data_IF_110408052084
#
_entry.id   IF_110408052084
#
_cell.length_a   1.000
_cell.length_b   1.000
_cell.length_c   1.000
_cell.angle_alpha   90.00
_cell.angle_beta   90.00
_cell.angle_gamma   90.00
#
_symmetry.space_group_name_H-M   'P 1'
#
loop_
_entity.id
_entity.type
_entity.pdbx_description
1 polymer ?
#
# COMPACT_ATOMS: atom_id res chain seq x y z
N UNK A 1 -21.13 -2.53 -23.58
CA UNK A 1 -20.09 -3.33 -23.90
C UNK A 1 -18.96 -2.29 -24.21
N UNK A 2 -18.61 -1.64 -22.67
CA UNK A 2 -17.61 -0.98 -22.37
C UNK A 2 -16.26 -1.45 -22.46
N UNK A 3 -15.56 -1.78 -23.55
CA UNK A 3 -14.31 -2.01 -23.43
C UNK A 3 -13.62 -0.54 -22.84
N UNK A 4 -13.24 -1.25 -21.35
CA UNK A 4 -11.51 -0.28 -20.97
C UNK A 4 -10.81 -0.97 -21.47
N UNK A 5 -10.21 0.00 -22.50
CA UNK A 5 -8.57 -0.05 -23.14
C UNK A 5 -7.63 -0.02 -21.71
N UNK A 6 -7.14 -1.01 -21.61
CA UNK A 6 -5.85 -0.74 -20.30
C UNK A 6 -4.55 -0.06 -21.11
N UNK A 7 -5.01 1.29 -21.31
CA UNK A 7 -3.97 2.08 -21.74
C UNK A 7 -2.54 1.84 -20.63
N UNK A 8 -1.76 1.19 -20.99
CA UNK A 8 -0.33 1.51 -20.87
C UNK A 8 0.12 2.92 -20.97
N UNK A 9 0.75 4.02 -19.88
CA UNK A 9 0.92 4.93 -19.69
C UNK A 9 2.64 4.62 -19.86
N UNK A 10 3.57 4.07 -20.70
CA UNK A 10 4.97 4.04 -21.10
C UNK A 10 4.88 5.55 -20.82
N UNK A 11 5.79 6.19 -20.16
CA UNK A 11 6.20 7.55 -20.11
C UNK A 11 6.62 8.37 -21.55
N UNK A 12 5.55 8.57 -21.93
CA UNK A 12 5.99 9.93 -22.78
C UNK A 12 6.81 11.15 -21.94
N UNK A 13 5.92 11.27 -20.32
CA UNK A 13 6.10 12.23 -19.71
C UNK A 13 5.22 12.30 -17.86
N UNK A 14 6.35 12.05 -17.03
CA UNK A 14 5.42 11.73 -15.78
C UNK A 14 4.53 12.57 -15.46
N UNK A 15 5.11 14.18 -16.29
CA UNK A 15 4.01 15.41 -16.44
C UNK A 15 2.92 15.59 -16.77
N UNK A 16 2.64 14.45 -17.82
CA UNK A 16 1.12 13.70 -17.98
C UNK A 16 -0.19 12.91 -17.09
N UNK A 17 1.16 12.18 -16.34
CA UNK A 17 0.32 11.71 -15.44
C UNK A 17 -0.20 12.98 -14.23
N UNK A 18 0.79 13.65 -13.87
CA UNK A 18 0.50 14.59 -12.57
C UNK A 18 -0.47 15.17 -13.60
N UNK A 19 -0.34 15.93 -14.69
CA UNK A 19 -1.41 16.98 -15.05
C UNK A 19 -3.07 16.38 -15.23
N UNK A 20 -2.72 14.87 -15.62
CA UNK A 20 -3.95 14.10 -15.38
C UNK A 20 -4.78 13.72 -14.01
N UNK A 21 -4.06 13.64 -13.04
CA UNK A 21 -4.01 14.01 -11.72
C UNK A 21 -4.93 15.02 -11.25
N UNK A 22 -3.78 15.66 -11.55
CA UNK A 22 -4.79 17.49 -11.47
C UNK A 22 -5.84 17.81 -11.98
N UNK A 23 -5.94 17.55 -13.11
CA UNK A 23 -7.37 17.16 -13.71
C UNK A 23 -8.64 16.80 -13.17
N UNK A 24 -8.14 15.74 -12.58
CA UNK A 24 -9.21 14.47 -11.94
C UNK A 24 -9.59 13.51 -12.98
N UNK A 25 -9.03 13.22 -13.61
CA UNK A 25 -8.76 12.41 -15.56
C UNK A 25 -8.68 10.77 -14.66
N UNK A 26 -7.68 10.57 -13.77
CA UNK A 26 -7.13 9.07 -13.43
C UNK A 26 -8.67 8.47 -12.88
N UNK A 27 -9.34 7.49 -13.36
CA UNK A 27 -10.21 6.68 -13.21
C UNK A 27 -10.33 5.56 -11.86
N UNK A 28 -10.71 5.46 -11.06
CA UNK A 28 -10.47 3.57 -10.81
C UNK A 28 -9.73 2.59 -11.16
N UNK A 29 -9.13 1.74 -10.96
CA UNK A 29 -8.71 0.78 -11.63
C UNK A 29 -7.71 1.49 -12.89
N UNK A 30 -7.21 2.39 -13.54
CA UNK A 30 -6.20 2.81 -14.41
C UNK A 30 -5.12 1.97 -13.80
N UNK A 31 -4.27 2.03 -14.67
CA UNK A 31 -2.97 1.09 -14.27
C UNK A 31 -1.77 1.87 -14.85
N UNK A 32 -0.74 2.14 -13.75
CA UNK A 32 0.45 2.81 -14.79
C UNK A 32 1.52 1.75 -14.69
N UNK A 33 2.92 1.32 -15.46
CA UNK A 33 3.24 0.09 -15.28
C UNK A 33 5.11 0.86 -15.76
N UNK A 34 5.98 0.67 -14.42
CA UNK A 34 7.52 1.55 -14.52
C UNK A 34 8.00 0.59 -14.00
N UNK A 35 9.32 0.90 -14.28
CA UNK A 35 10.30 0.10 -13.76
C UNK A 35 11.22 0.36 -12.73
N UNK A 36 11.53 -0.25 -11.67
CA UNK A 36 12.23 0.49 -10.67
C UNK A 36 13.38 0.24 -11.16
N UNK A 37 14.83 1.31 -10.58
CA UNK A 37 15.74 1.25 -10.87
C UNK A 37 16.82 -0.19 -10.88
N UNK A 38 16.22 -0.61 -10.40
CA UNK A 38 16.72 -2.52 -9.91
C UNK A 38 16.28 -3.21 -11.67
N UNK A 39 15.47 -2.75 -12.16
CA UNK A 39 15.02 -3.17 -13.25
C UNK A 39 13.74 -3.85 -13.45
N UNK A 40 13.15 -3.87 -12.27
CA UNK A 40 11.79 -4.87 -11.49
C UNK A 40 10.68 -3.88 -12.05
N UNK A 41 9.97 -4.67 -13.27
CA UNK A 41 8.75 -4.33 -13.66
C UNK A 41 7.72 -4.28 -12.46
N UNK A 42 6.75 -3.37 -12.38
CA UNK A 42 6.18 -3.08 -11.29
C UNK A 42 4.30 -2.70 -12.12
N UNK A 43 3.32 -2.61 -11.41
CA UNK A 43 2.37 -2.04 -12.14
C UNK A 43 1.68 -1.25 -10.53
N UNK A 44 1.02 0.03 -10.66
CA UNK A 44 0.22 0.37 -9.40
C UNK A 44 -1.55 1.02 -10.41
N UNK A 45 -2.18 0.61 -9.33
CA UNK A 45 -3.64 0.74 -9.90
C UNK A 45 -4.01 1.92 -9.25
N UNK A 46 -5.13 2.77 -9.64
CA UNK A 46 -5.42 4.12 -9.65
C UNK A 46 -6.54 3.73 -8.65
N UNK A 47 -7.17 4.05 -7.38
CA UNK A 47 -8.05 3.82 -6.17
C UNK A 47 -8.92 5.34 -5.86
N UNK A 48 -9.87 5.24 -5.18
CA UNK A 48 -10.26 6.04 -4.56
C UNK A 48 -10.66 6.04 -2.84
N UNK A 49 -10.49 6.14 -2.09
CA UNK A 49 -10.77 6.47 -0.92
C UNK A 49 -12.48 6.78 -1.22
N UNK A 50 -13.55 6.34 0.33
CA UNK A 50 -14.67 7.01 0.08
C UNK A 50 -14.81 8.11 0.11
N UNK A 51 -13.70 8.81 1.15
CA UNK A 51 -13.79 10.49 0.65
C UNK A 51 -13.42 11.45 -0.57
N UNK A 52 -13.17 10.32 -2.00
CA UNK A 52 -12.35 10.65 -2.84
C UNK A 52 -11.12 10.86 -2.88
N UNK A 53 -10.17 10.74 -2.02
CA UNK A 53 -8.79 11.17 -2.04
C UNK A 53 -8.35 9.69 -2.93
N UNK A 54 -7.10 10.28 -4.33
CA UNK A 54 -6.63 9.23 -5.24
C UNK A 54 -5.74 8.88 -4.41
N UNK A 55 -5.13 7.46 -3.98
CA UNK A 55 -4.33 6.66 -4.30
C UNK A 55 -3.61 5.36 -5.55
N UNK A 56 -2.64 5.46 -5.83
CA UNK A 56 -1.83 4.29 -6.88
C UNK A 56 -1.26 3.25 -5.11
N UNK A 57 -2.34 2.02 -5.92
CA UNK A 57 -1.36 1.08 -5.07
C UNK A 57 -0.79 -0.40 -5.70
N UNK A 58 0.11 -0.87 -5.77
CA UNK A 58 0.88 -1.66 -6.79
C UNK A 58 -0.46 -3.20 -6.59
N UNK A 59 -0.36 -3.46 -7.64
CA UNK A 59 -1.15 -4.62 -8.43
C UNK A 59 -0.63 -5.57 -7.67
N UNK A 60 0.76 -6.43 -7.41
CA UNK A 60 1.29 -7.31 -7.10
C UNK A 60 2.51 -6.83 -6.01
N UNK A 61 2.83 -7.85 -5.31
CA UNK A 61 4.06 -7.54 -4.05
C UNK A 61 5.11 -7.34 -5.18
N UNK A 62 6.10 -6.55 -4.73
CA UNK A 62 7.65 -6.32 -4.93
C UNK A 62 8.14 -8.09 -5.19
N UNK A 63 9.28 -8.32 -5.54
CA UNK A 63 9.91 -9.02 -5.99
C UNK A 63 10.86 -9.89 -4.52
N UNK A 64 11.15 -9.26 -3.85
CA UNK A 64 11.80 -9.36 -2.50
C UNK A 64 10.78 -8.87 -1.05
N UNK A 65 10.59 -10.27 -0.34
CA UNK A 65 9.63 -10.09 1.08
C UNK A 65 10.69 -9.44 2.02
N UNK A 66 9.60 -9.17 2.76
CA UNK A 66 10.45 -8.13 3.78
C UNK A 66 9.74 -8.22 5.23
N UNK A 67 10.69 -8.30 6.12
CA UNK A 67 10.23 -7.89 7.33
C UNK A 67 9.24 -6.87 7.96
N UNK A 68 8.37 -6.79 8.93
CA UNK A 68 7.55 -5.49 9.08
C UNK A 68 8.92 -4.88 9.93
N UNK A 69 9.20 -5.63 11.16
CA UNK A 69 10.09 -5.39 11.67
C UNK A 69 11.42 -6.57 12.24
N UNK A 70 12.79 -5.96 12.23
CA UNK A 70 13.86 -6.85 12.76
C UNK A 70 13.67 -7.52 14.41
N UNK A 71 12.65 -7.28 15.26
CA UNK A 71 11.89 -8.03 16.50
C UNK A 71 10.94 -8.26 16.31
N UNK A 72 10.27 -9.12 16.88
CA UNK A 72 8.81 -9.46 16.60
C UNK A 72 7.86 -9.00 17.81
N UNK A 73 8.00 -7.42 17.82
CA UNK A 73 7.41 -6.53 18.44
C UNK A 73 6.40 -5.60 17.40
N UNK A 74 5.59 -4.83 17.60
CA UNK A 74 4.56 -3.97 16.85
C UNK A 74 4.23 -2.88 17.86
N UNK A 75 5.22 -2.50 19.05
CA UNK A 75 5.58 -1.02 19.49
C UNK A 75 5.55 -0.11 18.95
N UNK A 76 4.91 1.01 18.72
CA UNK A 76 4.90 2.24 18.65
C UNK A 76 4.27 2.25 16.49
N UNK A 77 3.58 0.88 16.61
CA UNK A 77 2.71 1.09 15.46
C UNK A 77 3.88 0.93 13.89
N UNK A 78 3.04 1.49 12.71
CA UNK A 78 3.34 1.90 11.83
C UNK A 78 4.65 3.14 11.58
N UNK A 79 4.20 3.71 12.32
CA UNK A 79 5.55 4.83 12.75
C UNK A 79 7.06 4.52 13.20
N UNK A 80 7.14 4.14 13.58
CA UNK A 80 7.97 3.25 14.42
C UNK A 80 8.80 2.50 13.75
N UNK A 81 8.13 1.28 12.82
CA UNK A 81 8.43 0.07 12.01
C UNK A 81 9.63 0.37 11.08
N UNK A 82 10.52 -0.33 10.92
CA UNK A 82 11.26 -0.72 9.93
C UNK A 82 10.70 -0.91 8.55
N UNK A 83 9.77 -1.59 8.40
CA UNK A 83 8.97 -1.40 7.20
C UNK A 83 8.89 0.06 6.64
N UNK A 84 8.10 1.20 7.50
CA UNK A 84 8.09 2.33 7.24
C UNK A 84 9.21 2.70 6.55
N UNK A 85 10.26 2.75 7.33
CA UNK A 85 12.13 3.13 7.47
C UNK A 85 12.39 2.57 5.71
N UNK A 86 12.17 1.61 5.53
CA UNK A 86 12.63 0.24 4.47
C UNK A 86 11.61 0.98 3.30
N UNK A 87 10.63 1.39 3.16
CA UNK A 87 9.51 1.88 1.93
C UNK A 87 10.16 3.51 1.69
N UNK A 88 10.13 4.26 3.05
CA UNK A 88 10.61 5.70 2.53
C UNK A 88 12.07 6.08 2.60
N UNK A 89 12.85 5.25 2.62
CA UNK A 89 14.46 5.43 2.60
C UNK A 89 15.29 4.54 1.33
N UNK A 90 14.76 3.45 1.27
CA UNK A 90 15.33 2.46 0.66
C UNK A 90 14.21 2.13 -0.63
N UNK A 91 13.13 1.70 -0.79
CA UNK A 91 12.52 1.58 -2.25
C UNK A 91 11.66 2.89 -2.44
N UNK A 92 11.37 4.10 -2.03
CA UNK A 92 11.37 5.40 -2.57
C UNK A 92 12.46 6.00 -3.58
N UNK A 93 13.53 5.68 -2.89
CA UNK A 93 15.22 5.68 -4.12
C UNK A 93 15.07 4.84 -5.41
N UNK A 94 14.41 4.10 -4.89
CA UNK A 94 14.44 2.52 -6.68
C UNK A 94 13.74 3.55 -7.41
N UNK A 95 11.96 3.86 -6.94
CA UNK A 95 11.41 4.94 -7.98
C UNK A 95 12.06 5.22 -8.91
N UNK A 96 11.66 5.84 -9.99
CA UNK A 96 12.35 6.52 -11.55
C UNK A 96 11.85 8.35 -10.74
N UNK A 97 13.04 9.20 -10.93
CA UNK A 97 13.27 10.46 -10.03
C UNK A 97 12.59 11.14 -10.70
N UNK A 98 11.68 11.22 -11.64
CA UNK A 98 10.25 12.00 -11.85
C UNK A 98 9.14 11.48 -10.94
N UNK A 99 9.22 10.14 -10.80
CA UNK A 99 7.46 9.82 -10.06
C UNK A 99 8.10 10.05 -8.56
N UNK A 100 9.71 10.28 -7.97
CA UNK A 100 9.85 10.42 -6.81
C UNK A 100 9.66 12.19 -6.82
N UNK A 101 9.98 12.96 -7.69
CA UNK A 101 9.67 14.50 -7.32
C UNK A 101 7.83 14.80 -7.39
N UNK A 102 6.60 13.11 -8.12
CA UNK A 102 5.47 13.89 -7.82
C UNK A 102 4.42 13.58 -6.78
N UNK A 103 5.48 12.48 -6.54
CA UNK A 103 5.03 11.66 -5.10
C UNK A 103 5.03 12.95 -3.60
N UNK A 104 3.56 12.74 -3.17
CA UNK A 104 2.93 13.33 -2.44
C UNK A 104 3.43 13.08 -1.18
N UNK A 105 3.75 13.31 -0.33
CA UNK A 105 3.51 13.08 1.34
C UNK A 105 2.23 12.66 1.71
N UNK A 106 1.47 11.71 2.36
CA UNK A 106 0.10 11.05 2.64
C UNK A 106 0.59 10.79 4.21
N UNK A 107 -0.50 11.76 4.77
CA UNK A 107 -1.10 11.62 6.35
C UNK A 107 -1.05 10.32 6.75
N UNK A 108 -0.93 9.54 7.80
CA UNK A 108 -1.23 7.89 8.19
C UNK A 108 -1.43 8.58 9.95
N UNK A 109 -2.23 8.27 10.33
CA UNK A 109 -2.89 8.13 11.82
C UNK A 109 -3.13 7.08 12.15
N UNK A 110 -2.71 6.92 13.80
CA UNK A 110 -3.03 5.35 14.44
C UNK A 110 -3.51 5.61 15.28
N UNK A 111 -4.34 5.20 16.22
CA UNK A 111 -4.57 5.25 17.56
C UNK A 111 -3.99 3.52 18.42
N UNK A 112 -2.88 3.89 18.92
CA UNK A 112 -2.23 2.71 19.79
C UNK A 112 -2.60 3.04 21.64
N UNK A 113 -3.14 1.99 21.53
CA UNK A 113 -3.26 2.23 23.56
C UNK A 113 -4.19 3.62 23.97
N UNK A 114 -5.02 4.49 22.74
CA UNK A 114 -6.13 5.73 23.19
C UNK A 114 -5.11 7.05 22.80
N UNK A 115 -3.53 6.67 22.45
CA UNK A 115 -2.97 7.77 21.92
C UNK A 115 -3.04 7.61 20.44
N UNK A 116 -3.18 9.16 20.26
CA UNK A 116 -2.69 9.51 18.67
C UNK A 116 -1.73 9.49 17.90
N UNK A 117 -0.65 8.72 17.28
CA UNK A 117 0.43 8.73 16.45
C UNK A 117 -0.32 9.35 14.81
N UNK A 118 0.83 9.82 14.91
CA UNK A 118 0.62 10.55 13.28
C UNK A 118 1.94 10.54 12.70
N UNK A 119 2.04 10.09 11.18
CA UNK A 119 3.66 9.98 10.51
C UNK A 119 2.76 10.40 9.31
N UNK A 120 4.04 11.33 8.25
CA UNK A 120 4.14 11.62 6.63
C UNK A 120 4.75 10.52 6.16
N UNK A 121 3.95 9.90 4.96
CA UNK A 121 4.88 8.87 4.25
C UNK A 121 4.92 9.20 2.50
N UNK A 122 5.62 8.86 1.97
CA UNK A 122 6.07 9.31 0.86
C UNK A 122 5.56 7.63 0.04
N UNK A 123 5.84 6.59 0.46
CA UNK A 123 5.40 5.18 0.72
C UNK A 123 4.58 4.71 1.32
N UNK A 124 3.47 3.77 1.71
CA UNK A 124 3.44 3.25 2.70
C UNK A 124 2.37 2.02 2.13
N UNK A 125 2.24 1.69 3.41
CA UNK A 125 1.79 0.23 3.28
C UNK A 125 0.13 0.54 3.72
N UNK A 126 -0.94 -0.41 2.95
CA UNK A 126 -2.32 -0.01 2.85
C UNK A 126 -2.57 -0.47 4.17
N UNK A 127 -3.63 0.31 4.98
CA UNK A 127 -4.38 0.27 6.04
C UNK A 127 -5.40 -1.20 6.36
N UNK A 128 -5.66 -1.93 6.90
CA UNK A 128 -6.93 -3.04 6.88
C UNK A 128 -8.35 -2.56 7.23
N UNK A 129 -8.50 -1.07 7.34
CA UNK A 129 -9.46 -0.30 7.37
C UNK A 129 -9.63 -0.08 5.49
N UNK A 130 -8.15 0.48 4.47
CA UNK A 130 -8.41 0.80 3.15
C UNK A 130 -8.63 -0.59 2.44
N UNK A 131 -8.36 -1.98 3.19
CA UNK A 131 -8.69 -2.95 2.48
C UNK A 131 -9.87 -3.73 2.45
N UNK A 132 -10.41 -3.50 4.01
CA UNK A 132 -11.37 -4.53 4.25
C UNK A 132 -12.23 -3.82 4.67
N UNK A 133 -12.29 -2.35 4.45
CA UNK A 133 -13.21 -1.37 4.95
C UNK A 133 -13.27 -1.52 6.88
N UNK A 134 -14.23 -0.56 7.38
CA UNK A 134 -14.51 -0.18 8.26
C UNK A 134 -14.97 -1.44 9.12
N UNK A 135 -14.60 -1.54 10.52
CA UNK A 135 -14.73 -3.29 11.63
C UNK A 135 -14.09 -2.56 12.59
N UNK A 136 -13.22 -3.50 12.93
CA UNK A 136 -12.99 -4.05 14.57
C UNK A 136 -11.78 -2.55 14.57
N UNK A 137 -11.48 -2.80 13.50
CA UNK A 137 -9.76 -1.41 12.86
C UNK A 137 -10.52 -0.12 13.02
N UNK A 138 -11.40 0.45 12.91
CA UNK A 138 -12.15 1.72 12.89
C UNK A 138 -12.10 2.39 14.40
N UNK A 139 -11.52 2.24 15.23
CA UNK A 139 -10.89 3.10 15.88
C UNK A 139 -9.39 2.90 16.21
N UNK A 140 -8.38 2.52 15.59
CA UNK A 140 -7.56 2.18 15.21
C UNK A 140 -6.83 2.93 14.02
N UNK A 141 -7.75 3.43 13.25
CA UNK A 141 -7.62 4.41 11.93
C UNK A 141 -8.62 4.69 11.64
N UNK A 142 -8.87 5.48 12.72
CA UNK A 142 -10.49 6.30 12.57
C UNK A 142 -10.17 7.46 11.22
N UNK A 143 -8.98 7.81 10.22
CA UNK A 143 -9.22 8.91 9.26
C UNK A 143 -9.03 7.59 7.81
N UNK A 144 -8.88 6.45 7.52
CA UNK A 144 -8.93 6.11 6.97
C UNK A 144 -10.40 5.29 6.70
N UNK A 145 -10.61 5.38 5.25
CA UNK A 145 -11.75 4.46 4.16
C UNK A 145 -11.05 3.67 3.84
N UNK A 146 -11.88 2.70 2.95
CA UNK A 146 -12.19 1.49 2.54
C UNK A 146 -11.96 1.81 0.62
N UNK A 147 -10.61 1.07 0.00
CA UNK A 147 -10.29 1.90 -1.19
C UNK A 147 -11.18 1.31 -1.98
N UNK A 148 -11.95 1.93 -2.82
CA UNK A 148 -12.95 0.80 -3.72
C UNK A 148 -12.71 -0.18 -4.70
N UNK A 149 -11.35 -0.28 -5.25
CA UNK A 149 -10.98 -1.50 -5.36
C UNK A 149 -11.46 -2.99 -4.66
N UNK A 150 -10.90 -2.63 -3.55
CA UNK A 150 -10.95 -4.16 -2.69
C UNK A 150 -12.35 -4.22 -2.08
N UNK A 151 -13.25 -4.61 -3.14
CA UNK A 151 -15.14 -5.26 -2.87
C UNK A 151 -14.77 -7.08 -2.86
N UNK A 152 -14.12 -7.81 -2.79
CA UNK A 152 -13.67 -8.96 -3.41
C UNK A 152 -12.40 -9.59 -2.50
N UNK A 153 -12.60 -10.47 -2.12
CA UNK A 153 -11.24 -11.59 -1.72
C UNK A 153 -10.03 -11.79 -2.84
N UNK A 154 -10.78 -11.72 -4.29
CA UNK A 154 -9.88 -11.79 -5.88
C UNK A 154 -9.50 -10.48 -5.44
N UNK A 155 -10.12 -9.59 -5.36
CA UNK A 155 -9.54 -8.18 -5.68
C UNK A 155 -8.52 -8.00 -4.83
N UNK A 156 -8.10 -8.86 -3.47
CA UNK A 156 -7.11 -8.40 -2.39
C UNK A 156 -5.98 -9.33 -2.45
N UNK A 157 -6.16 -10.55 -3.61
CA UNK A 157 -4.47 -11.40 -4.00
C UNK A 157 -3.72 -10.46 -4.90
N UNK A 158 -3.14 -11.25 -4.39
CA UNK A 158 -1.41 -10.30 -5.00
C UNK A 158 -0.18 -11.40 -5.31
N UNK A 159 0.06 -11.51 -6.43
CA UNK A 159 1.09 -12.21 -6.44
C UNK A 159 2.93 -11.53 -6.17
N UNK A 160 3.53 -12.62 -6.10
CA UNK A 160 5.05 -12.23 -5.10
C UNK A 160 6.27 -13.14 -5.96
N UNK A 161 6.78 -12.29 -6.71
CA UNK A 161 7.84 -13.27 -7.87
C UNK A 161 7.44 -14.91 -8.49
N UNK A 162 8.25 -15.68 -7.85
CA UNK A 162 7.79 -17.47 -8.05
C UNK A 162 7.06 -17.80 -7.13
N UNK A 163 6.54 -17.41 -6.08
CA UNK A 163 5.66 -17.59 -5.46
C UNK A 163 4.06 -17.83 -5.76
N UNK A 164 3.73 -17.45 -6.77
CA UNK A 164 2.72 -16.93 -7.10
C UNK A 164 1.69 -16.23 -6.37
N UNK A 165 0.56 -16.87 -5.83
CA UNK A 165 -0.49 -15.66 -4.88
C UNK A 165 0.44 -15.93 -3.67
N UNK A 166 0.63 -14.81 -2.76
CA UNK A 166 1.29 -14.53 -1.68
C UNK A 166 0.68 -13.75 -0.57
N UNK A 167 1.05 -13.66 0.57
CA UNK A 167 0.77 -13.58 1.86
C UNK A 167 1.28 -11.74 1.34
N UNK A 168 0.79 -10.74 1.96
CA UNK A 168 1.11 -9.38 1.88
C UNK A 168 0.65 -8.57 3.06
N UNK A 169 1.63 -7.65 3.78
CA UNK A 169 1.53 -6.97 5.05
C UNK A 169 0.51 -5.78 4.90
N UNK A 170 -0.13 -5.45 5.85
CA UNK A 170 -0.99 -4.26 6.17
C UNK A 170 -0.30 -3.46 6.96
N UNK A 171 -0.31 -1.80 7.36
CA UNK A 171 0.25 -0.90 8.33
C UNK A 171 -0.05 -1.01 9.96
N UNK A 172 -0.80 -2.40 10.15
CA UNK A 172 -2.36 -2.07 10.94
C UNK A 172 -1.78 -2.97 11.65
N UNK A 173 -0.97 -2.77 12.94
CA UNK A 173 -0.92 -3.58 13.93
C UNK A 173 -1.49 -4.61 14.93
N UNK A 174 -1.71 -5.79 14.76
CA UNK A 174 -2.42 -6.20 16.00
C UNK A 174 -2.71 -6.04 17.24
N UNK A 175 -3.87 -5.52 17.69
CA UNK A 175 -4.55 -4.99 18.99
C UNK A 175 -4.53 -5.85 20.01
N UNK A 176 -4.29 -7.17 19.73
CA UNK A 176 -4.51 -7.63 20.86
C UNK A 176 -2.97 -8.71 21.14
N UNK A 177 -1.93 -8.49 20.91
CA UNK A 177 -0.69 -8.96 20.68
C UNK A 177 0.63 -7.86 20.37
N UNK A 178 1.38 -8.09 21.41
CA UNK A 178 2.89 -6.69 20.99
C UNK A 178 3.32 -7.39 19.91
N UNK A 179 3.20 -8.52 19.30
CA UNK A 179 4.47 -8.76 18.34
C UNK A 179 4.22 -8.84 16.70
N UNK A 180 2.82 -8.86 16.29
CA UNK A 180 2.15 -8.79 15.63
C UNK A 180 1.67 -7.87 14.48
N UNK A 181 1.61 -8.22 13.10
CA UNK A 181 0.93 -7.12 12.34
C UNK A 181 0.15 -7.85 11.10
N UNK A 182 -0.92 -7.36 10.22
CA UNK A 182 -1.94 -7.25 9.72
C UNK A 182 -1.51 -7.82 8.20
N UNK A 183 -2.10 -9.03 7.67
CA UNK A 183 -1.58 -9.29 6.69
C UNK A 183 -2.94 -9.35 5.56
N UNK A 184 -2.86 -9.65 4.25
CA UNK A 184 -4.20 -10.45 3.58
C UNK A 184 -3.29 -11.38 3.53
N UNK A 185 -4.48 -12.52 3.52
CA UNK A 185 -4.28 -13.93 2.87
C UNK A 185 -3.74 -14.38 1.54
N UNK A 186 -3.15 -15.48 1.00
CA UNK A 186 -2.94 -15.20 -0.09
C UNK A 186 -4.27 -15.82 -1.61
N UNK A 187 -5.59 -15.98 -0.21
CA UNK A 187 -6.87 -15.84 -1.18
C UNK A 187 -7.71 -15.25 -0.78
N UNK A 188 -7.06 -13.85 -0.83
CA UNK A 188 -7.72 -12.26 -0.38
C UNK A 188 -8.29 -12.52 0.97
N UNK A 189 -8.67 -13.88 2.32
CA UNK A 189 -9.05 -13.44 3.25
C UNK A 189 -8.77 -12.73 4.35
N UNK A 190 -9.75 -11.79 5.23
CA UNK A 190 -9.15 -11.35 6.17
C UNK A 190 -8.67 -11.64 7.53
N UNK A 191 -8.94 -10.73 8.84
CA UNK A 191 -8.41 -11.90 10.02
C UNK A 191 -7.10 -12.45 10.33
N UNK A 192 -6.03 -12.01 9.07
CA UNK A 192 -4.63 -12.95 9.41
C UNK A 192 -3.77 -11.82 10.03
N UNK A 193 -2.81 -12.32 10.80
CA UNK A 193 -2.33 -10.96 11.49
C UNK A 193 -0.82 -12.21 11.72
N UNK A 194 0.67 -11.76 11.25
CA UNK A 194 1.72 -12.51 11.61
C UNK A 194 2.74 -12.14 11.99
N UNK A 195 3.85 -12.67 12.30
CA UNK A 195 5.04 -12.28 13.51
C UNK A 195 5.97 -10.71 12.76
N UNK A 196 6.12 -9.93 13.32
CA UNK A 196 6.51 -8.67 12.45
C UNK A 196 7.77 -8.97 12.52
N UNK A 197 8.79 -9.89 12.41
CA UNK A 197 9.77 -10.64 12.57
C UNK A 197 10.14 -11.14 10.98
N UNK A 198 8.45 -12.45 11.02
CA UNK A 198 8.10 -12.95 9.10
C UNK A 198 8.52 -12.22 8.17
N UNK A 199 9.07 -12.72 7.16
CA UNK A 199 9.10 -11.91 5.99
C UNK A 199 8.10 -11.97 4.77
N UNK A 200 6.85 -11.39 4.60
CA UNK A 200 5.74 -11.41 3.62
C UNK A 200 5.60 -10.09 2.70
N UNK A 201 5.46 -10.86 1.63
CA UNK A 201 4.98 -9.43 0.38
C UNK A 201 5.15 -8.09 0.96
N UNK A 202 5.50 -7.40 -0.22
CA UNK A 202 5.35 -5.73 0.20
C UNK A 202 4.42 -4.97 -1.24
N UNK A 203 3.34 -4.52 -0.74
CA UNK A 203 2.71 -4.00 -1.85
C UNK A 203 2.56 -2.66 -1.26
N UNK A 204 3.56 -1.22 -1.55
CA UNK A 204 3.38 0.14 -1.30
C UNK A 204 1.97 0.32 -2.11
N UNK A 205 1.65 1.36 -1.21
CA UNK A 205 0.84 2.72 -1.98
C UNK A 205 1.44 4.07 -1.67
N UNK A 206 0.58 5.25 -2.39
CA UNK A 206 1.43 6.38 -2.37
C UNK A 206 0.40 7.20 -3.48
N UNK A 207 0.59 8.44 -3.26
CA UNK A 207 -0.20 10.03 -3.79
C UNK A 207 0.78 10.60 -4.45
N UNK A 208 -0.14 11.57 -5.30
CA UNK A 208 0.32 12.14 -6.64
C UNK A 208 -0.53 13.71 -6.51
#
# INVERSE_FOLDING_TARGET
MINFIKETVTPGEWADLKTAVEAGEIKSRDLIHFNLKTGEEVAARATHDMNGNLFFVLEDCLEDEHAMNKRSTNKGGWAESDMRKHLNKTVFNLLPDELQALIKPTKVVQVLDGERVECEDKLFLLSRTQVFGKGNYSEYEPEDTQLDIFHTEKSRVKECADHGTWWWWLRSPYSQSSSYFCYVYSNGSAYNYDTAYNANGVAFGFSI
#
